data_IF_749988908376
#
_entry.id   IF_749988908376
#
_cell.length_a   1.000
_cell.length_b   1.000
_cell.length_c   1.000
_cell.angle_alpha   90.00
_cell.angle_beta   90.00
_cell.angle_gamma   90.00
#
_symmetry.space_group_name_H-M   'P 1'
#
loop_
_entity.id
_entity.type
_entity.pdbx_description
1 polymer ?
2 non-polymer ?
3 non-polymer ?
4 water ?
#
# COMPACT_ATOMS: atom_id res chain seq x y z
N UNK A 33 -16.48 -11.12 16.18
CA UNK A 33 -16.95 -9.93 16.87
C UNK A 33 -15.78 -9.06 17.33
N UNK A 34 -14.59 -9.64 17.38
CA UNK A 34 -13.39 -8.90 17.75
C UNK A 34 -12.62 -8.54 16.49
N UNK A 35 -11.92 -7.40 16.56
CA UNK A 35 -11.19 -6.89 15.40
C UNK A 35 -10.21 -7.92 14.88
N UNK A 36 -9.43 -8.51 15.76
CA UNK A 36 -8.43 -9.48 15.32
C UNK A 36 -9.06 -10.73 14.71
N UNK A 37 -10.24 -11.12 15.18
CA UNK A 37 -10.87 -12.33 14.64
C UNK A 37 -11.42 -12.09 13.24
N UNK A 38 -12.02 -10.92 13.01
CA UNK A 38 -12.47 -10.59 11.66
C UNK A 38 -11.29 -10.54 10.71
N UNK A 39 -10.22 -9.85 11.12
CA UNK A 39 -9.05 -9.71 10.26
C UNK A 39 -8.37 -11.06 10.02
N UNK A 40 -8.30 -11.90 11.06
CA UNK A 40 -7.75 -13.25 10.93
C UNK A 40 -8.57 -14.07 9.94
N UNK A 41 -9.90 -13.97 10.03
CA UNK A 41 -10.75 -14.72 9.12
C UNK A 41 -10.58 -14.26 7.68
N UNK A 42 -10.54 -12.95 7.47
CA UNK A 42 -10.30 -12.41 6.15
C UNK A 42 -8.96 -12.88 5.61
N UNK A 43 -7.90 -12.79 6.44
CA UNK A 43 -6.58 -13.21 5.98
C UNK A 43 -6.55 -14.70 5.65
N UNK A 44 -7.22 -15.52 6.48
CA UNK A 44 -7.23 -16.95 6.24
C UNK A 44 -7.85 -17.28 4.89
N UNK A 45 -9.00 -16.68 4.59
CA UNK A 45 -9.66 -16.93 3.30
C UNK A 45 -8.82 -16.41 2.14
N UNK A 46 -8.12 -15.29 2.33
CA UNK A 46 -7.26 -14.77 1.27
C UNK A 46 -6.03 -15.66 1.08
N UNK A 47 -5.46 -16.18 2.18
CA UNK A 47 -4.35 -17.10 2.04
C UNK A 47 -4.74 -18.29 1.19
N UNK A 48 -5.98 -18.73 1.30
CA UNK A 48 -6.47 -19.81 0.43
C UNK A 48 -6.40 -19.41 -1.03
N UNK A 49 -6.82 -18.18 -1.34
CA UNK A 49 -6.76 -17.70 -2.72
C UNK A 49 -5.32 -17.63 -3.19
N UNK A 50 -4.41 -17.21 -2.30
CA UNK A 50 -3.00 -17.12 -2.66
C UNK A 50 -2.33 -18.48 -2.73
N UNK A 51 -3.00 -19.55 -2.32
CA UNK A 51 -2.43 -20.88 -2.40
C UNK A 51 -1.39 -21.19 -1.34
N UNK A 52 -1.43 -20.50 -0.21
CA UNK A 52 -0.49 -20.77 0.87
C UNK A 52 -0.90 -22.02 1.64
N UNK A 53 0.10 -22.70 2.20
CA UNK A 53 -0.17 -23.89 3.01
C UNK A 53 -0.88 -23.49 4.30
N UNK A 54 -1.53 -24.48 4.92
CA UNK A 54 -2.17 -24.25 6.21
C UNK A 54 -1.14 -23.80 7.25
N UNK A 55 0.07 -24.34 7.19
CA UNK A 55 1.11 -23.95 8.13
C UNK A 55 1.47 -22.47 7.97
N UNK A 56 1.70 -22.02 6.74
CA UNK A 56 2.05 -20.62 6.51
C UNK A 56 0.89 -19.70 6.89
N UNK A 57 -0.33 -20.12 6.58
CA UNK A 57 -1.50 -19.33 6.97
C UNK A 57 -1.53 -19.13 8.48
N UNK A 58 -1.39 -20.22 9.24
CA UNK A 58 -1.43 -20.10 10.70
C UNK A 58 -0.33 -19.19 11.20
N UNK A 59 0.87 -19.29 10.61
CA UNK A 59 1.97 -18.42 11.01
C UNK A 59 1.62 -16.95 10.80
N UNK A 60 1.10 -16.64 9.62
CA UNK A 60 0.84 -15.24 9.26
C UNK A 60 -0.37 -14.67 9.96
N UNK A 61 -1.40 -15.47 10.25
CA UNK A 61 -2.47 -14.99 11.12
C UNK A 61 -1.89 -14.56 12.47
N UNK A 62 -0.94 -15.35 13.01
CA UNK A 62 -0.31 -14.99 14.26
C UNK A 62 0.45 -13.68 14.16
N UNK A 63 1.21 -13.51 13.07
CA UNK A 63 1.94 -12.26 12.86
C UNK A 63 0.97 -11.08 12.81
N UNK A 64 -0.15 -11.24 12.11
CA UNK A 64 -1.13 -10.17 12.02
C UNK A 64 -1.63 -9.79 13.41
N UNK A 65 -1.98 -10.78 14.22
CA UNK A 65 -2.47 -10.50 15.57
C UNK A 65 -1.42 -9.75 16.37
N UNK A 66 -0.19 -10.25 16.37
CA UNK A 66 0.89 -9.57 17.07
C UNK A 66 1.00 -8.11 16.62
N UNK A 67 0.90 -7.87 15.32
CA UNK A 67 1.09 -6.52 14.81
C UNK A 67 0.00 -5.57 15.30
N UNK A 68 -1.20 -6.09 15.57
CA UNK A 68 -2.29 -5.24 16.05
C UNK A 68 -2.21 -4.94 17.54
N UNK A 69 -1.33 -5.61 18.28
CA UNK A 69 -1.22 -5.35 19.70
C UNK A 69 -2.53 -5.63 20.42
N UNK A 70 -2.82 -4.81 21.42
CA UNK A 70 -4.04 -5.00 22.21
C UNK A 70 -5.30 -4.79 21.38
N UNK A 71 -5.21 -4.02 20.29
CA UNK A 71 -6.36 -3.76 19.45
C UNK A 71 -6.94 -5.03 18.85
N UNK A 72 -6.15 -6.11 18.76
CA UNK A 72 -6.67 -7.36 18.23
C UNK A 72 -7.83 -7.89 19.05
N UNK A 73 -7.85 -7.62 20.35
CA UNK A 73 -8.91 -8.09 21.22
C UNK A 73 -10.08 -7.14 21.34
N UNK A 74 -10.10 -6.13 20.51
CA UNK A 74 -11.06 -5.04 20.60
C UNK A 74 -12.41 -5.45 20.01
N UNK A 75 -13.53 -5.28 20.72
CA UNK A 75 -14.83 -5.55 20.11
C UNK A 75 -15.11 -4.60 18.96
N UNK A 76 -15.67 -5.15 17.88
CA UNK A 76 -16.03 -4.32 16.74
C UNK A 76 -17.23 -3.44 17.02
N UNK A 77 -17.94 -3.66 18.14
CA UNK A 77 -18.99 -2.75 18.55
C UNK A 77 -18.45 -1.44 19.11
N UNK A 78 -17.16 -1.37 19.43
CA UNK A 78 -16.55 -0.12 19.87
C UNK A 78 -15.92 0.60 18.69
N UNK A 79 -15.64 1.89 18.83
CA UNK A 79 -15.05 2.66 17.72
C UNK A 79 -13.69 2.10 17.33
N UNK A 80 -13.18 2.50 16.18
CA UNK A 80 -11.83 2.09 15.80
C UNK A 80 -10.81 2.57 16.81
N UNK A 81 -9.72 1.83 16.99
CA UNK A 81 -8.71 2.27 17.98
C UNK A 81 -8.03 3.56 17.60
N UNK A 82 -7.92 3.87 16.31
CA UNK A 82 -7.36 5.13 15.86
C UNK A 82 -8.14 5.63 14.66
N UNK A 83 -8.02 6.92 14.41
CA UNK A 83 -8.63 7.55 13.24
C UNK A 83 -7.72 7.43 12.03
N UNK A 84 -7.19 6.23 11.83
CA UNK A 84 -6.09 6.07 10.89
C UNK A 84 -6.54 6.33 9.47
N UNK A 85 -5.63 6.93 8.70
CA UNK A 85 -5.73 7.19 7.28
C UNK A 85 -5.45 5.95 6.44
N UNK A 86 -5.14 4.82 7.09
CA UNK A 86 -4.84 3.59 6.37
C UNK A 86 -6.02 3.10 5.55
N UNK A 87 -7.25 3.31 6.04
CA UNK A 87 -8.44 2.94 5.30
C UNK A 87 -9.53 3.96 5.61
N UNK A 88 -10.55 4.01 4.75
CA UNK A 88 -11.55 5.06 4.87
C UNK A 88 -12.38 4.90 6.14
N UNK A 89 -12.62 3.67 6.60
CA UNK A 89 -13.37 3.45 7.83
C UNK A 89 -12.48 3.26 9.04
N UNK A 90 -11.17 3.48 8.89
CA UNK A 90 -10.22 3.50 9.99
C UNK A 90 -9.93 2.10 10.53
N UNK A 91 -10.26 1.06 9.79
CA UNK A 91 -9.73 -0.25 10.11
C UNK A 91 -8.20 -0.20 9.97
N UNK A 92 -7.45 -0.65 10.97
CA UNK A 92 -5.99 -0.56 10.86
C UNK A 92 -5.38 -1.71 10.07
N UNK A 93 -6.14 -2.23 9.10
CA UNK A 93 -5.73 -3.35 8.26
C UNK A 93 -6.22 -3.09 6.85
N UNK A 94 -5.38 -3.41 5.86
CA UNK A 94 -5.78 -3.41 4.47
C UNK A 94 -5.03 -4.53 3.77
N UNK A 95 -5.71 -5.21 2.85
CA UNK A 95 -5.11 -6.29 2.07
C UNK A 95 -4.79 -5.81 0.67
N UNK A 96 -3.84 -6.48 0.04
CA UNK A 96 -3.64 -6.26 -1.39
C UNK A 96 -3.14 -7.54 -2.04
N UNK A 97 -3.47 -7.68 -3.32
CA UNK A 97 -3.06 -8.83 -4.12
C UNK A 97 -2.29 -8.33 -5.32
N UNK A 98 -1.10 -8.89 -5.52
CA UNK A 98 -0.23 -8.51 -6.62
C UNK A 98 -0.27 -9.61 -7.67
N UNK A 99 -0.75 -9.27 -8.86
CA UNK A 99 -1.02 -10.25 -9.91
C UNK A 99 0.10 -10.26 -10.95
N UNK A 100 0.55 -11.47 -11.30
CA UNK A 100 1.44 -11.71 -12.42
C UNK A 100 0.80 -12.73 -13.35
N UNK A 101 1.09 -12.69 -14.65
CA UNK A 101 0.50 -13.69 -15.56
C UNK A 101 0.93 -15.10 -15.19
N UNK A 102 -0.02 -16.03 -15.28
CA UNK A 102 0.26 -17.43 -15.02
C UNK A 102 0.79 -17.66 -13.63
N UNK A 103 0.15 -17.04 -12.64
CA UNK A 103 0.57 -17.17 -11.26
C UNK A 103 -0.61 -16.89 -10.34
N UNK A 104 -0.59 -17.52 -9.17
CA UNK A 104 -1.49 -17.11 -8.11
C UNK A 104 -1.05 -15.74 -7.61
N UNK A 105 -1.98 -14.87 -7.23
CA UNK A 105 -1.59 -13.55 -6.73
C UNK A 105 -0.75 -13.65 -5.46
N UNK A 106 0.17 -12.71 -5.31
CA UNK A 106 0.91 -12.55 -4.06
C UNK A 106 0.05 -11.78 -3.08
N UNK A 107 -0.04 -12.26 -1.84
CA UNK A 107 -0.86 -11.64 -0.83
C UNK A 107 0.00 -10.79 0.10
N UNK A 108 -0.48 -9.58 0.37
CA UNK A 108 0.16 -8.67 1.30
C UNK A 108 -0.89 -8.11 2.24
N UNK A 109 -0.45 -7.72 3.43
CA UNK A 109 -1.34 -7.10 4.41
C UNK A 109 -0.64 -5.90 5.01
N UNK A 110 -1.34 -4.77 5.04
CA UNK A 110 -0.85 -3.51 5.58
C UNK A 110 -1.53 -3.26 6.91
N UNK A 111 -0.75 -2.87 7.92
CA UNK A 111 -1.25 -2.67 9.27
C UNK A 111 -0.62 -1.43 9.87
N UNK A 112 -1.34 -0.81 10.81
CA UNK A 112 -0.81 0.27 11.63
C UNK A 112 -0.48 -0.31 13.00
N UNK A 113 0.77 -0.73 13.25
CA UNK A 113 1.03 -1.51 14.47
C UNK A 113 0.86 -0.73 15.75
N UNK A 114 0.89 0.60 15.71
CA UNK A 114 0.74 1.40 16.91
C UNK A 114 -0.69 1.89 17.09
N UNK A 115 -1.64 1.25 16.41
CA UNK A 115 -3.01 1.77 16.43
C UNK A 115 -3.61 1.76 17.82
N UNK A 116 -3.13 0.88 18.71
CA UNK A 116 -3.66 0.84 20.07
C UNK A 116 -3.33 2.09 20.85
N UNK A 117 -2.30 2.84 20.44
CA UNK A 117 -1.97 4.11 21.06
C UNK A 117 -2.89 5.24 20.58
N UNK A 118 -3.81 4.95 19.66
CA UNK A 118 -4.77 5.94 19.23
C UNK A 118 -4.15 7.01 18.35
N UNK A 119 -4.70 8.22 18.46
CA UNK A 119 -4.31 9.34 17.62
C UNK A 119 -3.18 10.15 18.24
N UNK A 120 -2.60 9.68 19.33
CA UNK A 120 -1.35 10.24 19.86
C UNK A 120 -0.22 9.81 18.93
N UNK A 121 0.13 10.68 17.96
CA UNK A 121 1.04 10.26 16.90
C UNK A 121 2.42 9.87 17.43
N UNK A 122 2.90 10.59 18.45
CA UNK A 122 4.22 10.26 19.01
C UNK A 122 4.22 8.84 19.57
N UNK A 123 3.20 8.48 20.35
CA UNK A 123 3.16 7.15 20.92
C UNK A 123 2.79 6.11 19.88
N UNK A 124 1.92 6.47 18.93
CA UNK A 124 1.60 5.58 17.82
C UNK A 124 2.87 5.18 17.06
N UNK A 125 3.73 6.17 16.76
CA UNK A 125 4.96 5.88 16.05
C UNK A 125 5.93 5.03 16.86
N UNK A 126 6.11 5.36 18.14
CA UNK A 126 6.98 4.54 18.98
C UNK A 126 6.53 3.09 19.02
N UNK A 127 5.23 2.86 19.16
CA UNK A 127 4.71 1.50 19.21
C UNK A 127 4.88 0.79 17.88
N UNK A 128 4.73 1.52 16.77
CA UNK A 128 4.95 0.93 15.46
C UNK A 128 6.39 0.51 15.25
N UNK A 129 7.33 1.38 15.64
CA UNK A 129 8.75 1.03 15.52
C UNK A 129 9.09 -0.19 16.36
N UNK A 130 8.52 -0.28 17.57
CA UNK A 130 8.79 -1.44 18.41
C UNK A 130 8.36 -2.73 17.73
N UNK A 131 7.20 -2.72 17.07
CA UNK A 131 6.73 -3.91 16.38
C UNK A 131 7.63 -4.28 15.21
N UNK A 132 8.11 -3.29 14.46
CA UNK A 132 9.00 -3.58 13.33
C UNK A 132 10.32 -4.16 13.84
N UNK A 133 10.87 -3.57 14.89
CA UNK A 133 12.13 -4.09 15.43
C UNK A 133 11.96 -5.46 16.02
N UNK A 134 10.78 -5.79 16.53
CA UNK A 134 10.52 -7.15 17.00
C UNK A 134 10.54 -8.13 15.83
N UNK A 135 9.91 -7.76 14.71
CA UNK A 135 9.99 -8.57 13.50
C UNK A 135 11.42 -8.74 13.05
N UNK A 136 12.16 -7.64 12.98
CA UNK A 136 13.54 -7.68 12.52
C UNK A 136 14.37 -8.65 13.35
N UNK A 137 14.29 -8.53 14.68
CA UNK A 137 15.02 -9.44 15.55
C UNK A 137 14.60 -10.88 15.30
N UNK A 138 13.30 -11.10 15.07
CA UNK A 138 12.77 -12.45 14.93
C UNK A 138 13.24 -13.12 13.65
N UNK A 139 13.30 -12.38 12.55
CA UNK A 139 13.65 -12.93 11.24
C UNK A 139 15.05 -12.53 10.80
N UNK A 140 15.82 -11.90 11.68
CA UNK A 140 17.22 -11.64 11.41
C UNK A 140 17.48 -10.80 10.17
N UNK A 141 16.90 -9.61 10.11
CA UNK A 141 17.20 -8.69 9.02
C UNK A 141 17.48 -7.30 9.58
N UNK A 142 18.13 -6.50 8.75
CA UNK A 142 18.69 -5.23 9.19
C UNK A 142 17.64 -4.13 9.20
N UNK A 143 17.74 -3.25 10.19
CA UNK A 143 16.98 -2.01 10.24
C UNK A 143 17.89 -0.80 10.05
N UNK A 144 19.05 -0.99 9.42
CA UNK A 144 20.03 0.09 9.31
C UNK A 144 19.46 1.29 8.56
N UNK A 145 18.84 1.05 7.41
CA UNK A 145 18.26 2.16 6.66
C UNK A 145 17.18 2.86 7.47
N UNK A 146 16.38 2.10 8.21
CA UNK A 146 15.30 2.71 8.99
C UNK A 146 15.85 3.49 10.17
N UNK A 147 16.79 2.90 10.92
CA UNK A 147 17.38 3.61 12.05
C UNK A 147 18.09 4.86 11.59
N UNK A 148 18.65 4.84 10.38
CA UNK A 148 19.29 6.02 9.80
C UNK A 148 18.32 7.17 9.62
N UNK A 149 17.03 6.87 9.45
CA UNK A 149 16.02 7.87 9.15
C UNK A 149 15.17 8.25 10.35
N UNK A 150 15.31 7.55 11.48
CA UNK A 150 14.31 7.62 12.53
C UNK A 150 14.07 9.05 12.99
N UNK A 151 15.14 9.80 13.27
CA UNK A 151 14.97 11.15 13.82
C UNK A 151 14.26 12.07 12.84
N UNK A 152 14.38 11.81 11.53
CA UNK A 152 13.68 12.64 10.55
C UNK A 152 12.17 12.42 10.60
N UNK A 153 11.74 11.19 10.86
CA UNK A 153 10.35 10.81 10.69
C UNK A 153 9.60 10.61 11.99
N UNK A 154 10.28 10.73 13.13
CA UNK A 154 9.65 10.57 14.44
C UNK A 154 10.13 11.67 15.36
N UNK A 155 9.74 12.92 15.07
CA UNK A 155 10.08 14.02 15.97
C UNK A 155 9.23 13.97 17.24
N UNK A 156 9.58 14.85 18.18
CA UNK A 156 8.92 14.84 19.49
C UNK A 156 7.43 15.10 19.37
N UNK A 157 7.02 16.06 18.53
CA UNK A 157 5.62 16.44 18.35
C UNK A 157 5.26 16.27 16.88
N UNK A 158 5.04 15.05 16.42
CA UNK A 158 4.85 14.82 14.99
C UNK A 158 3.47 15.28 14.52
N UNK A 159 3.41 15.67 13.26
CA UNK A 159 2.15 15.97 12.59
C UNK A 159 1.67 14.74 11.81
N UNK A 160 0.39 14.73 11.49
CA UNK A 160 -0.23 13.63 10.77
C UNK A 160 0.15 13.65 9.30
N UNK A 161 -0.51 12.81 8.50
CA UNK A 161 -1.65 11.95 8.85
C UNK A 161 -1.30 10.53 9.33
N UNK A 162 -0.01 10.18 9.38
CA UNK A 162 0.38 8.88 9.89
C UNK A 162 1.73 9.01 10.59
N UNK A 163 2.08 7.97 11.35
CA UNK A 163 3.40 7.85 11.94
C UNK A 163 4.17 6.67 11.35
N UNK A 164 3.58 5.47 11.35
CA UNK A 164 4.23 4.30 10.78
C UNK A 164 3.17 3.27 10.44
N UNK A 165 3.18 2.81 9.19
CA UNK A 165 2.49 1.59 8.79
C UNK A 165 3.52 0.56 8.36
N UNK A 166 3.11 -0.70 8.39
CA UNK A 166 3.95 -1.82 8.02
C UNK A 166 3.15 -2.76 7.14
N UNK A 167 3.73 -3.15 6.01
CA UNK A 167 3.11 -4.14 5.13
C UNK A 167 3.96 -5.40 5.15
N UNK A 168 3.28 -6.55 5.20
CA UNK A 168 3.91 -7.86 5.22
C UNK A 168 3.60 -8.57 3.91
N UNK A 169 4.64 -8.96 3.19
CA UNK A 169 4.50 -9.80 2.00
C UNK A 169 4.46 -11.25 2.45
N UNK A 170 3.31 -11.90 2.25
CA UNK A 170 3.06 -13.21 2.85
C UNK A 170 3.59 -14.29 1.91
N UNK A 171 4.90 -14.50 2.00
CA UNK A 171 5.60 -15.42 1.13
C UNK A 171 5.53 -16.85 1.68
N UNK A 172 5.47 -17.82 0.77
CA UNK A 172 5.65 -19.20 1.14
C UNK A 172 6.92 -19.36 1.96
N UNK A 173 6.85 -20.19 3.01
CA UNK A 173 7.95 -20.38 3.93
C UNK A 173 7.73 -19.76 5.29
N UNK A 174 6.81 -18.80 5.40
CA UNK A 174 6.47 -18.20 6.68
C UNK A 174 7.33 -17.03 7.09
N UNK A 175 8.40 -16.74 6.35
CA UNK A 175 9.24 -15.58 6.60
C UNK A 175 8.78 -14.48 5.62
N UNK A 176 8.13 -13.43 6.09
CA UNK A 176 7.57 -12.45 5.17
C UNK A 176 8.59 -11.40 4.74
N UNK A 177 8.32 -10.79 3.59
CA UNK A 177 8.91 -9.50 3.29
C UNK A 177 8.24 -8.43 4.12
N UNK A 178 9.03 -7.45 4.55
CA UNK A 178 8.55 -6.37 5.40
C UNK A 178 8.77 -5.05 4.68
N UNK A 179 7.75 -4.21 4.68
CA UNK A 179 7.82 -2.86 4.13
C UNK A 179 7.30 -1.88 5.17
N UNK A 180 8.00 -0.75 5.33
CA UNK A 180 7.66 0.26 6.32
C UNK A 180 7.32 1.56 5.62
N UNK A 181 6.22 2.18 6.02
CA UNK A 181 5.74 3.43 5.43
C UNK A 181 5.86 4.55 6.47
N UNK A 182 6.51 5.64 6.07
CA UNK A 182 6.77 6.78 6.94
C UNK A 182 6.13 8.04 6.35
N UNK A 183 6.01 9.06 7.20
CA UNK A 183 5.30 10.29 6.85
C UNK A 183 6.27 11.41 6.55
N UNK A 184 6.45 11.82 5.29
CA UNK A 184 7.31 12.98 5.01
C UNK A 184 6.85 14.26 5.69
N UNK A 185 5.57 14.37 6.02
CA UNK A 185 5.04 15.56 6.68
C UNK A 185 5.15 15.51 8.18
N UNK A 186 5.93 14.58 8.73
CA UNK A 186 6.02 14.44 10.18
C UNK A 186 6.50 15.74 10.84
N UNK A 187 7.28 16.54 10.11
CA UNK A 187 7.78 17.81 10.61
C UNK A 187 6.98 19.00 10.09
N UNK A 188 5.77 18.75 9.60
CA UNK A 188 4.95 19.79 9.01
C UNK A 188 4.88 19.61 7.50
N UNK A 189 3.68 19.82 6.94
CA UNK A 189 3.50 19.61 5.51
C UNK A 189 4.41 20.50 4.69
N UNK A 190 4.68 21.72 5.16
CA UNK A 190 5.55 22.63 4.43
C UNK A 190 7.00 22.18 4.43
N UNK A 191 7.36 21.18 5.24
CA UNK A 191 8.72 20.65 5.27
C UNK A 191 8.80 19.24 4.69
N UNK A 192 7.75 18.79 3.99
CA UNK A 192 7.74 17.42 3.47
C UNK A 192 8.83 17.23 2.41
N UNK A 193 8.91 18.14 1.45
CA UNK A 193 9.95 18.05 0.43
C UNK A 193 11.34 18.06 1.06
N UNK A 194 11.58 18.98 2.00
CA UNK A 194 12.82 19.01 2.74
C UNK A 194 13.12 17.66 3.39
N UNK A 195 12.12 17.06 4.02
CA UNK A 195 12.34 15.79 4.71
C UNK A 195 12.68 14.68 3.73
N UNK A 196 11.99 14.64 2.58
CA UNK A 196 12.28 13.60 1.59
C UNK A 196 13.69 13.76 1.04
N UNK A 197 14.07 15.01 0.75
CA UNK A 197 15.41 15.28 0.23
C UNK A 197 16.48 14.81 1.22
N UNK A 198 16.31 15.13 2.50
CA UNK A 198 17.29 14.73 3.50
C UNK A 198 17.32 13.22 3.67
N UNK A 199 16.15 12.56 3.61
CA UNK A 199 16.11 11.12 3.73
C UNK A 199 16.88 10.45 2.60
N UNK A 200 16.65 10.90 1.36
CA UNK A 200 17.35 10.31 0.22
C UNK A 200 18.85 10.54 0.33
N UNK A 201 19.26 11.74 0.76
CA UNK A 201 20.68 12.01 0.93
C UNK A 201 21.30 11.07 1.96
N UNK A 202 20.63 10.87 3.10
CA UNK A 202 21.17 9.98 4.13
C UNK A 202 21.29 8.56 3.63
N UNK A 203 20.42 8.14 2.72
CA UNK A 203 20.46 6.78 2.19
C UNK A 203 21.43 6.63 1.03
N UNK A 204 22.17 7.68 0.69
CA UNK A 204 23.13 7.61 -0.40
C UNK A 204 22.57 7.87 -1.77
N UNK A 205 21.30 8.25 -1.87
CA UNK A 205 20.67 8.55 -3.16
C UNK A 205 20.69 10.06 -3.39
N UNK A 206 21.89 10.55 -3.74
CA UNK A 206 22.14 11.98 -3.78
C UNK A 206 21.53 12.66 -4.99
N UNK A 207 21.16 11.91 -6.02
CA UNK A 207 20.52 12.47 -7.20
C UNK A 207 19.03 12.17 -7.28
N UNK A 208 18.50 11.34 -6.37
CA UNK A 208 17.16 10.82 -6.52
C UNK A 208 16.10 11.91 -6.48
N UNK A 209 16.24 12.87 -5.56
CA UNK A 209 15.19 13.87 -5.38
C UNK A 209 15.00 14.71 -6.64
N UNK A 210 16.09 15.18 -7.24
CA UNK A 210 15.97 15.98 -8.46
C UNK A 210 15.50 15.15 -9.65
N UNK A 211 15.63 13.82 -9.58
CA UNK A 211 15.13 12.95 -10.64
C UNK A 211 13.62 12.80 -10.60
N UNK A 212 12.99 13.03 -9.45
CA UNK A 212 11.55 12.87 -9.35
C UNK A 212 10.83 13.87 -10.25
N UNK A 213 9.66 13.52 -10.76
CA UNK A 213 8.81 14.52 -11.41
C UNK A 213 8.19 15.45 -10.36
N UNK A 214 7.68 16.58 -10.83
CA UNK A 214 7.00 17.50 -9.94
C UNK A 214 5.72 16.86 -9.41
N UNK A 215 5.25 17.38 -8.28
CA UNK A 215 4.10 16.79 -7.61
C UNK A 215 3.40 17.84 -6.77
N UNK A 216 2.20 17.49 -6.31
CA UNK A 216 1.43 18.33 -5.41
C UNK A 216 1.54 17.89 -3.97
N UNK A 217 2.38 16.91 -3.67
CA UNK A 217 2.58 16.45 -2.30
C UNK A 217 3.40 15.19 -2.26
N UNK A 218 3.87 14.87 -1.06
CA UNK A 218 4.73 13.71 -0.80
C UNK A 218 4.08 12.87 0.30
N UNK A 219 3.07 12.07 -0.05
CA UNK A 219 2.29 11.40 1.02
C UNK A 219 3.06 10.34 1.80
N UNK A 220 4.01 9.63 1.18
CA UNK A 220 4.69 8.54 1.88
C UNK A 220 6.13 8.41 1.41
N UNK A 221 6.98 7.92 2.31
CA UNK A 221 8.25 7.30 1.99
C UNK A 221 8.22 5.88 2.53
N UNK A 222 8.63 4.90 1.73
CA UNK A 222 8.62 3.51 2.15
C UNK A 222 9.98 2.86 1.95
N UNK A 223 10.28 1.88 2.79
CA UNK A 223 11.50 1.10 2.74
C UNK A 223 11.16 -0.39 2.67
N UNK A 224 12.00 -1.14 1.95
CA UNK A 224 11.95 -2.59 1.96
C UNK A 224 12.90 -3.11 3.03
N UNK A 225 12.38 -3.96 3.91
CA UNK A 225 13.18 -4.61 4.93
C UNK A 225 13.06 -6.12 4.81
N UNK A 226 14.10 -6.82 5.23
CA UNK A 226 14.15 -8.26 5.10
C UNK A 226 14.93 -8.71 3.88
N UNK A 227 14.59 -9.91 3.41
CA UNK A 227 15.28 -10.48 2.26
C UNK A 227 14.65 -9.94 0.99
N UNK A 228 15.39 -9.09 0.28
CA UNK A 228 15.00 -8.56 -1.01
C UNK A 228 16.24 -8.57 -1.90
N UNK A 229 16.07 -9.02 -3.15
CA UNK A 229 17.18 -8.97 -4.09
C UNK A 229 17.67 -7.55 -4.30
N UNK A 230 16.74 -6.61 -4.45
CA UNK A 230 17.06 -5.20 -4.70
C UNK A 230 16.11 -4.35 -3.87
N UNK A 231 16.37 -4.22 -2.57
CA UNK A 231 15.45 -3.46 -1.72
C UNK A 231 15.34 -2.02 -2.19
N UNK A 232 14.11 -1.51 -2.16
CA UNK A 232 13.79 -0.19 -2.68
C UNK A 232 13.67 0.83 -1.55
N UNK A 233 14.01 2.07 -1.86
CA UNK A 233 13.43 3.22 -1.18
C UNK A 233 12.40 3.81 -2.14
N UNK A 234 11.17 3.95 -1.67
CA UNK A 234 10.05 4.32 -2.52
C UNK A 234 9.54 5.69 -2.11
N UNK A 235 9.38 6.57 -3.09
CA UNK A 235 8.87 7.92 -2.88
C UNK A 235 7.51 7.99 -3.55
N UNK A 236 6.48 8.30 -2.76
CA UNK A 236 5.13 8.45 -3.28
C UNK A 236 4.83 9.92 -3.50
N UNK A 237 4.23 10.23 -4.64
CA UNK A 237 3.87 11.59 -5.02
C UNK A 237 2.38 11.69 -5.30
N UNK A 238 1.78 12.80 -4.87
CA UNK A 238 0.37 13.09 -5.08
C UNK A 238 0.22 14.02 -6.27
N UNK A 239 -0.72 13.72 -7.17
CA UNK A 239 -0.95 14.54 -8.36
C UNK A 239 -2.43 14.89 -8.44
N UNK A 240 -2.74 16.18 -8.38
CA UNK A 240 -4.10 16.67 -8.52
C UNK A 240 -4.41 16.88 -10.01
N UNK A 241 -5.54 16.32 -10.45
CA UNK A 241 -6.02 16.56 -11.80
C UNK A 241 -5.23 15.88 -12.89
N UNK A 242 -4.67 14.72 -12.62
CA UNK A 242 -3.88 14.00 -13.62
C UNK A 242 -4.78 13.53 -14.77
N UNK A 243 -4.23 13.63 -15.98
CA UNK A 243 -4.86 13.07 -17.18
C UNK A 243 -4.22 11.74 -17.55
N UNK A 244 -4.87 11.03 -18.47
CA UNK A 244 -4.30 9.78 -18.97
C UNK A 244 -2.92 10.00 -19.57
N UNK A 245 -2.74 11.08 -20.32
CA UNK A 245 -1.44 11.36 -20.90
C UNK A 245 -0.41 11.64 -19.81
N UNK A 246 -0.80 12.38 -18.77
CA UNK A 246 0.10 12.59 -17.64
C UNK A 246 0.56 11.27 -17.06
N UNK A 247 -0.38 10.33 -16.92
CA UNK A 247 -0.06 9.04 -16.30
C UNK A 247 1.07 8.34 -17.04
N UNK A 248 1.12 8.46 -18.37
CA UNK A 248 2.17 7.84 -19.16
C UNK A 248 3.45 8.65 -19.25
N UNK A 249 3.42 9.92 -18.86
CA UNK A 249 4.59 10.78 -18.95
C UNK A 249 5.31 10.99 -17.61
N UNK A 250 4.69 10.61 -16.50
CA UNK A 250 5.30 10.80 -15.18
C UNK A 250 6.41 9.79 -14.83
N UNK A 251 6.56 8.65 -15.52
CA UNK A 251 7.68 7.77 -15.19
C UNK A 251 9.02 8.46 -15.37
N UNK A 252 9.97 8.10 -14.51
CA UNK A 252 11.36 8.55 -14.65
C UNK A 252 12.33 7.39 -14.65
N UNK A 253 11.85 6.16 -14.74
CA UNK A 253 12.71 5.00 -14.75
C UNK A 253 13.17 4.67 -16.16
N UNK A 254 14.27 3.93 -16.24
CA UNK A 254 14.66 3.31 -17.51
C UNK A 254 14.58 1.79 -17.33
N UNK A 255 14.02 1.08 -18.31
CA UNK A 255 13.40 1.60 -19.53
C UNK A 255 12.04 2.25 -19.26
N UNK A 256 11.63 3.15 -20.14
CA UNK A 256 10.36 3.84 -19.97
C UNK A 256 9.21 2.85 -20.12
N UNK A 257 8.25 2.83 -19.18
CA UNK A 257 7.07 2.00 -19.38
C UNK A 257 6.28 2.43 -20.60
N UNK A 258 5.55 1.50 -21.18
CA UNK A 258 4.70 1.82 -22.32
C UNK A 258 3.71 2.92 -21.96
N UNK A 259 3.79 4.04 -22.67
CA UNK A 259 2.84 5.12 -22.45
C UNK A 259 1.41 4.67 -22.77
N UNK A 260 1.24 3.94 -23.88
CA UNK A 260 -0.09 3.48 -24.27
C UNK A 260 -0.72 2.61 -23.18
N UNK A 261 0.05 1.69 -22.61
CA UNK A 261 -0.48 0.82 -21.55
C UNK A 261 -0.87 1.64 -20.33
N UNK A 262 -0.07 2.65 -19.99
CA UNK A 262 -0.40 3.47 -18.81
C UNK A 262 -1.64 4.30 -19.06
N UNK A 263 -1.78 4.85 -20.27
CA UNK A 263 -2.97 5.64 -20.58
C UNK A 263 -4.22 4.76 -20.56
N UNK A 264 -4.14 3.56 -21.15
CA UNK A 264 -5.26 2.65 -21.14
C UNK A 264 -5.64 2.25 -19.72
N UNK A 265 -4.64 1.90 -18.91
CA UNK A 265 -4.90 1.56 -17.51
C UNK A 265 -5.60 2.71 -16.79
N UNK A 266 -5.09 3.94 -16.96
CA UNK A 266 -5.69 5.10 -16.32
C UNK A 266 -7.13 5.29 -16.77
N UNK A 267 -7.39 5.16 -18.07
CA UNK A 267 -8.75 5.34 -18.57
C UNK A 267 -9.68 4.27 -18.04
N UNK A 268 -9.22 3.01 -17.99
CA UNK A 268 -10.07 1.93 -17.49
C UNK A 268 -10.37 2.12 -16.01
N UNK A 269 -9.34 2.42 -15.22
CA UNK A 269 -9.53 2.56 -13.78
C UNK A 269 -10.41 3.76 -13.42
N UNK A 270 -10.31 4.84 -14.20
CA UNK A 270 -11.11 6.02 -13.96
C UNK A 270 -12.36 6.15 -14.81
N UNK A 271 -12.61 5.18 -15.69
CA UNK A 271 -13.68 5.29 -16.69
C UNK A 271 -13.67 6.67 -17.34
N UNK A 272 -12.69 6.92 -18.20
CA UNK A 272 -12.58 8.17 -18.94
C UNK A 272 -12.70 7.85 -20.43
N UNK A 273 -12.88 8.87 -21.29
CA UNK A 273 -12.86 8.65 -22.74
C UNK A 273 -11.81 7.64 -23.22
N UNK A 285 -10.94 14.93 -19.55
CA UNK A 285 -11.07 13.94 -18.50
C UNK A 285 -9.84 13.86 -17.60
N UNK A 286 -10.04 14.22 -16.35
CA UNK A 286 -8.98 14.24 -15.35
C UNK A 286 -9.53 13.61 -14.08
N UNK A 287 -8.65 13.01 -13.28
CA UNK A 287 -9.14 12.44 -12.03
C UNK A 287 -9.24 13.58 -11.04
N UNK A 288 -10.48 14.02 -10.85
CA UNK A 288 -10.82 15.32 -10.28
C UNK A 288 -11.00 15.27 -8.77
N UNK A 289 -11.36 14.11 -8.22
CA UNK A 289 -11.56 13.98 -6.79
C UNK A 289 -10.31 13.48 -6.10
N UNK A 290 -10.41 12.31 -5.48
CA UNK A 290 -9.25 11.66 -4.88
C UNK A 290 -8.11 11.61 -5.90
N UNK A 291 -6.94 12.16 -5.58
CA UNK A 291 -5.85 12.22 -6.57
C UNK A 291 -5.17 10.89 -6.79
N UNK A 292 -4.72 10.68 -8.02
CA UNK A 292 -3.86 9.55 -8.31
C UNK A 292 -2.48 9.80 -7.71
N UNK A 293 -1.81 8.72 -7.36
CA UNK A 293 -0.46 8.77 -6.83
C UNK A 293 0.50 8.10 -7.79
N UNK A 294 1.75 8.54 -7.77
CA UNK A 294 2.82 7.78 -8.40
C UNK A 294 3.85 7.42 -7.35
N UNK A 295 4.49 6.28 -7.55
CA UNK A 295 5.51 5.79 -6.65
C UNK A 295 6.77 5.53 -7.48
N UNK A 296 7.88 6.08 -7.00
CA UNK A 296 9.16 6.02 -7.71
C UNK A 296 10.15 5.29 -6.82
N UNK A 297 10.61 4.12 -7.28
CA UNK A 297 11.46 3.26 -6.49
C UNK A 297 12.92 3.42 -6.91
N UNK A 298 13.79 3.52 -5.91
CA UNK A 298 15.23 3.61 -6.12
C UNK A 298 15.88 2.40 -5.48
N UNK A 299 16.60 1.63 -6.29
CA UNK A 299 17.27 0.42 -5.83
C UNK A 299 18.78 0.50 -5.94
N UNK A 300 19.31 1.52 -6.61
CA UNK A 300 20.74 1.65 -6.81
C UNK A 300 21.06 3.14 -6.94
N UNK A 301 22.34 3.47 -6.75
CA UNK A 301 22.77 4.86 -6.73
C UNK A 301 23.52 5.29 -7.98
N UNK A 302 23.77 4.39 -8.93
CA UNK A 302 24.62 4.71 -10.07
C UNK A 302 23.90 5.60 -11.07
N UNK A 303 22.65 5.25 -11.44
CA UNK A 303 21.97 5.97 -12.50
C UNK A 303 21.51 7.35 -12.05
N UNK A 304 21.21 7.51 -10.76
CA UNK A 304 20.60 8.73 -10.29
C UNK A 304 19.14 8.87 -10.64
N UNK A 305 18.51 7.84 -11.18
CA UNK A 305 17.10 7.85 -11.52
C UNK A 305 16.45 6.61 -10.93
N UNK A 306 15.13 6.59 -10.86
CA UNK A 306 14.45 5.43 -10.27
C UNK A 306 14.54 4.21 -11.19
N UNK A 307 14.42 3.03 -10.56
CA UNK A 307 14.30 1.76 -11.26
C UNK A 307 12.86 1.29 -11.38
N UNK A 308 11.90 1.98 -10.76
CA UNK A 308 10.53 1.54 -10.80
C UNK A 308 9.57 2.71 -10.86
N UNK A 309 8.37 2.42 -11.37
CA UNK A 309 7.28 3.37 -11.43
C UNK A 309 5.96 2.63 -11.23
N UNK A 310 5.17 3.08 -10.28
CA UNK A 310 3.83 2.55 -10.07
C UNK A 310 2.83 3.69 -10.12
N UNK A 311 1.74 3.47 -10.83
CA UNK A 311 0.62 4.40 -10.87
C UNK A 311 -0.52 3.84 -10.02
N UNK A 312 -0.96 4.63 -9.02
CA UNK A 312 -2.03 4.23 -8.11
C UNK A 312 -3.27 5.07 -8.41
N UNK A 313 -4.36 4.41 -8.76
CA UNK A 313 -5.62 5.10 -9.05
C UNK A 313 -6.61 4.77 -7.93
N UNK A 314 -7.15 5.83 -7.15
CA UNK A 314 -8.14 5.56 -6.08
C UNK A 314 -9.53 5.32 -6.66
N UNK A 315 -9.71 4.12 -7.23
CA UNK A 315 -10.92 3.81 -7.98
C UNK A 315 -12.17 3.95 -7.12
N UNK A 316 -12.05 3.87 -5.80
CA UNK A 316 -13.22 3.90 -4.93
C UNK A 316 -13.94 5.24 -4.96
N UNK A 317 -13.30 6.30 -5.44
CA UNK A 317 -13.94 7.61 -5.55
C UNK A 317 -14.44 7.91 -6.95
N UNK A 318 -14.37 6.93 -7.85
CA UNK A 318 -14.74 7.16 -9.25
C UNK A 318 -15.73 6.11 -9.73
N UNK A 319 -16.42 5.46 -8.79
CA UNK A 319 -17.43 4.46 -9.10
C UNK A 319 -18.66 4.72 -8.25
N UNK A 320 -19.80 4.24 -8.73
CA UNK A 320 -21.02 4.30 -7.93
C UNK A 320 -20.99 3.28 -6.80
N UNK A 321 -20.33 2.15 -7.02
CA UNK A 321 -20.31 1.05 -6.08
C UNK A 321 -19.25 0.06 -6.53
N UNK A 322 -19.03 -0.98 -5.72
CA UNK A 322 -17.94 -1.91 -5.97
C UNK A 322 -18.22 -2.90 -7.10
N UNK A 323 -19.47 -3.03 -7.54
CA UNK A 323 -19.71 -3.74 -8.78
C UNK A 323 -18.97 -3.11 -9.94
N UNK A 324 -18.97 -1.78 -10.01
CA UNK A 324 -18.23 -1.09 -11.06
C UNK A 324 -16.72 -1.18 -10.85
N UNK A 325 -16.27 -1.02 -9.61
CA UNK A 325 -14.84 -1.13 -9.32
C UNK A 325 -14.32 -2.52 -9.67
N UNK A 326 -15.10 -3.55 -9.37
CA UNK A 326 -14.70 -4.91 -9.74
C UNK A 326 -14.63 -5.05 -11.25
N UNK A 327 -15.60 -4.50 -11.98
CA UNK A 327 -15.58 -4.59 -13.44
C UNK A 327 -14.32 -3.97 -14.01
N UNK A 328 -13.92 -2.80 -13.50
CA UNK A 328 -12.71 -2.15 -13.97
C UNK A 328 -11.48 -2.96 -13.60
N UNK A 329 -11.46 -3.53 -12.38
CA UNK A 329 -10.31 -4.31 -11.94
C UNK A 329 -10.08 -5.53 -12.82
N UNK A 330 -11.15 -6.28 -13.11
CA UNK A 330 -10.96 -7.49 -13.92
C UNK A 330 -10.60 -7.14 -15.35
N UNK A 331 -11.08 -5.99 -15.84
CA UNK A 331 -10.70 -5.53 -17.17
C UNK A 331 -9.20 -5.26 -17.25
N UNK A 332 -8.65 -4.58 -16.25
CA UNK A 332 -7.21 -4.33 -16.22
C UNK A 332 -6.46 -5.65 -16.12
N UNK A 333 -6.89 -6.52 -15.21
CA UNK A 333 -6.21 -7.80 -15.05
C UNK A 333 -6.21 -8.58 -16.35
N UNK A 334 -7.36 -8.65 -17.03
CA UNK A 334 -7.44 -9.41 -18.27
C UNK A 334 -6.60 -8.77 -19.37
N UNK A 335 -6.53 -7.44 -19.40
CA UNK A 335 -5.67 -6.75 -20.37
C UNK A 335 -4.21 -7.17 -20.22
N UNK A 336 -3.78 -7.44 -18.99
CA UNK A 336 -2.40 -7.79 -18.72
C UNK A 336 -2.20 -9.29 -18.49
N UNK A 337 -3.13 -10.11 -18.99
CA UNK A 337 -2.97 -11.57 -19.01
C UNK A 337 -2.95 -12.18 -17.60
N UNK A 338 -3.66 -11.58 -16.66
CA UNK A 338 -3.70 -12.05 -15.28
C UNK A 338 -5.05 -12.68 -14.98
N UNK A 339 -5.06 -13.54 -13.95
CA UNK A 339 -6.23 -14.36 -13.66
C UNK A 339 -7.22 -13.55 -12.84
N UNK A 340 -8.23 -13.00 -13.53
CA UNK A 340 -9.25 -12.20 -12.86
C UNK A 340 -10.15 -13.02 -11.95
N UNK A 341 -10.28 -14.33 -12.20
CA UNK A 341 -11.13 -15.16 -11.37
C UNK A 341 -10.63 -15.18 -9.93
N UNK A 342 -9.30 -15.18 -9.74
CA UNK A 342 -8.74 -15.12 -8.40
C UNK A 342 -9.15 -13.83 -7.68
N UNK A 343 -9.26 -12.72 -8.40
CA UNK A 343 -9.74 -11.50 -7.77
C UNK A 343 -11.17 -11.65 -7.28
N UNK A 344 -12.04 -12.20 -8.13
CA UNK A 344 -13.42 -12.42 -7.72
C UNK A 344 -13.47 -13.26 -6.44
N UNK A 345 -12.65 -14.30 -6.36
CA UNK A 345 -12.61 -15.10 -5.14
C UNK A 345 -12.04 -14.31 -3.96
N UNK A 346 -11.10 -13.40 -4.21
CA UNK A 346 -10.52 -12.62 -3.12
C UNK A 346 -11.54 -11.64 -2.54
N UNK A 347 -12.36 -11.03 -3.39
CA UNK A 347 -13.37 -10.11 -2.89
C UNK A 347 -14.37 -10.83 -1.99
N UNK A 348 -14.85 -11.99 -2.43
CA UNK A 348 -15.77 -12.76 -1.59
C UNK A 348 -15.08 -13.26 -0.33
N UNK A 349 -13.77 -13.47 -0.37
CA UNK A 349 -13.05 -13.90 0.81
C UNK A 349 -13.01 -12.81 1.86
N UNK A 350 -12.98 -11.55 1.43
CA UNK A 350 -12.89 -10.44 2.37
C UNK A 350 -14.27 -10.05 2.88
N UNK A 351 -15.30 -10.13 2.02
CA UNK A 351 -16.62 -9.67 2.41
C UNK A 351 -17.72 -10.48 1.75
N UNK A 352 -18.77 -10.86 2.49
CA UNK A 352 -19.90 -11.56 1.88
C UNK A 352 -20.94 -10.64 1.26
N UNK A 353 -20.80 -9.33 1.39
CA UNK A 353 -21.85 -8.43 0.97
C UNK A 353 -21.91 -8.36 -0.55
N UNK A 354 -23.07 -8.03 -1.12
CA UNK A 354 -23.13 -7.75 -2.56
C UNK A 354 -22.30 -6.53 -2.90
N UNK A 355 -21.57 -6.60 -4.02
CA UNK A 355 -20.64 -5.54 -4.38
C UNK A 355 -21.36 -4.21 -4.57
N UNK A 356 -22.56 -4.23 -5.15
CA UNK A 356 -23.27 -2.99 -5.45
C UNK A 356 -23.92 -2.37 -4.22
N UNK A 357 -23.89 -3.02 -3.06
CA UNK A 357 -24.51 -2.45 -1.87
C UNK A 357 -23.63 -1.43 -1.17
N UNK A 358 -22.40 -1.23 -1.65
CA UNK A 358 -21.51 -0.25 -1.04
C UNK A 358 -20.40 0.11 -2.00
N UNK A 359 -19.55 1.02 -1.53
CA UNK A 359 -18.39 1.48 -2.29
C UNK A 359 -17.19 1.52 -1.35
N UNK A 360 -16.01 1.20 -1.89
CA UNK A 360 -14.78 1.26 -1.14
C UNK A 360 -14.14 -0.08 -0.82
N UNK A 361 -14.75 -1.20 -1.19
CA UNK A 361 -14.11 -2.49 -0.97
C UNK A 361 -12.82 -2.58 -1.77
N UNK A 362 -12.85 -2.14 -3.02
CA UNK A 362 -11.65 -1.98 -3.82
C UNK A 362 -11.22 -0.53 -3.67
N UNK A 363 -10.14 -0.30 -2.94
CA UNK A 363 -9.70 1.04 -2.60
C UNK A 363 -8.86 1.68 -3.69
N UNK A 364 -7.97 0.89 -4.29
CA UNK A 364 -7.02 1.38 -5.29
C UNK A 364 -6.76 0.29 -6.30
N UNK A 365 -6.44 0.70 -7.52
CA UNK A 365 -5.82 -0.17 -8.51
C UNK A 365 -4.47 0.41 -8.89
N UNK A 366 -3.48 -0.45 -9.10
CA UNK A 366 -2.13 0.02 -9.37
C UNK A 366 -1.51 -0.79 -10.48
N UNK A 367 -0.77 -0.11 -11.36
CA UNK A 367 0.00 -0.73 -12.43
C UNK A 367 1.48 -0.52 -12.09
N UNK A 368 2.23 -1.61 -12.03
CA UNK A 368 3.55 -1.62 -11.41
C UNK A 368 4.59 -1.97 -12.46
N UNK A 369 5.57 -1.08 -12.63
CA UNK A 369 6.73 -1.32 -13.49
C UNK A 369 7.99 -1.28 -12.65
N UNK A 370 8.88 -2.24 -12.88
CA UNK A 370 10.14 -2.33 -12.14
C UNK A 370 11.17 -2.92 -13.09
N UNK A 371 12.33 -2.28 -13.16
CA UNK A 371 13.33 -2.62 -14.17
C UNK A 371 13.65 -4.11 -14.18
N UNK A 372 13.54 -4.73 -15.35
CA UNK A 372 13.86 -6.12 -15.52
C UNK A 372 12.85 -7.08 -14.96
N UNK A 373 11.73 -6.59 -14.41
CA UNK A 373 10.71 -7.45 -13.83
C UNK A 373 9.43 -7.39 -14.66
N UNK A 374 8.61 -8.43 -14.64
CA UNK A 374 7.37 -8.39 -15.44
C UNK A 374 6.38 -7.40 -14.87
N UNK A 375 5.58 -6.84 -15.76
CA UNK A 375 4.55 -5.90 -15.35
C UNK A 375 3.60 -6.58 -14.37
N UNK A 376 3.12 -5.81 -13.39
CA UNK A 376 2.35 -6.33 -12.29
C UNK A 376 1.17 -5.40 -12.03
N UNK A 377 0.02 -5.98 -11.66
CA UNK A 377 -1.17 -5.23 -11.29
C UNK A 377 -1.48 -5.55 -9.84
N UNK A 378 -1.72 -4.52 -9.04
CA UNK A 378 -2.04 -4.68 -7.63
C UNK A 378 -3.43 -4.15 -7.37
N UNK A 379 -4.23 -4.93 -6.65
CA UNK A 379 -5.58 -4.54 -6.25
C UNK A 379 -5.56 -4.44 -4.72
N UNK A 380 -5.94 -3.29 -4.20
CA UNK A 380 -5.98 -3.05 -2.76
C UNK A 380 -7.42 -3.22 -2.29
N UNK A 381 -7.61 -4.09 -1.30
CA UNK A 381 -8.95 -4.53 -0.87
C UNK A 381 -9.13 -4.20 0.60
N UNK A 382 -10.23 -3.52 0.91
CA UNK A 382 -10.48 -3.03 2.26
C UNK A 382 -11.06 -4.12 3.14
N UNK A 383 -10.81 -3.97 4.45
CA UNK A 383 -11.36 -4.88 5.45
C UNK A 383 -12.82 -4.56 5.75
N UNK A 384 -13.20 -3.28 5.73
CA UNK A 384 -14.57 -2.85 6.04
C UNK A 384 -15.04 -3.38 7.38
N UNK A 385 -14.14 -3.35 8.38
CA UNK A 385 -14.48 -3.86 9.69
C UNK A 385 -15.46 -2.95 10.42
N UNK A 386 -15.45 -1.65 10.10
CA UNK A 386 -16.22 -0.67 10.87
C UNK A 386 -17.36 -0.01 10.10
N UNK A 387 -17.24 0.20 8.79
CA UNK A 387 -18.39 0.67 8.04
C UNK A 387 -18.24 0.34 6.56
N UNK A 388 -19.39 0.14 5.92
CA UNK A 388 -19.50 0.05 4.47
C UNK A 388 -20.07 1.37 3.97
N UNK A 389 -19.34 2.05 3.10
CA UNK A 389 -19.82 3.33 2.60
C UNK A 389 -20.98 3.12 1.64
N UNK A 390 -21.96 4.02 1.63
CA UNK A 390 -23.15 3.78 0.82
C UNK A 390 -22.85 3.94 -0.65
N UNK A 391 -23.58 3.25 -1.53
CA UNK A 391 -23.41 3.50 -2.97
C UNK A 391 -23.71 4.95 -3.32
N UNK A 392 -23.09 5.41 -4.39
CA UNK A 392 -23.37 6.72 -4.94
C UNK A 392 -24.27 6.58 -6.15
N UNK A 393 -25.16 7.55 -6.34
CA UNK A 393 -26.07 7.49 -7.47
C UNK A 393 -25.49 8.12 -8.72
N UNK A 394 -24.53 9.03 -8.57
CA UNK A 394 -23.72 9.49 -9.68
C UNK A 394 -22.29 9.70 -9.20
N UNK A 395 -21.36 9.74 -10.15
CA UNK A 395 -20.01 10.22 -9.91
C UNK A 395 -19.83 11.51 -10.70
N UNK A 396 -19.64 12.67 -10.04
CA UNK A 396 -19.46 13.91 -10.79
C UNK A 396 -18.23 13.90 -11.68
X LIG B 1 3.13 -0.68 -2.21
X LIG B 1 4.03 -0.71 -1.00
X LIG B 1 1.96 -1.62 -2.02
X LIG B 1 2.63 0.73 -2.44
X LIG B 1 3.97 -1.11 -3.53
X LIG B 1 4.56 -2.58 -3.85
X LIG B 1 5.44 -3.04 -2.72
X LIG B 1 5.40 -2.48 -5.12
X LIG B 1 3.42 -3.54 -4.07
X LIG C 1 -1.59 2.63 -1.28
X LIG C 1 -0.45 1.63 -1.19
X LIG C 1 -1.93 3.02 -2.72
X LIG C 1 -1.16 3.89 -0.56
X LIG C 1 -2.77 2.05 -0.61
X LIG C 1 0.74 2.16 -1.71
X LIG C 1 -2.52 1.96 -3.42
X LIG C 1 -2.29 4.62 -0.16
X LIG C 1 -0.72 0.73 -1.73
X LIG C 1 -0.30 1.35 -0.15
X LIG C 1 -1.01 3.32 -3.22
X LIG C 1 -2.60 3.87 -2.71
X LIG C 1 -0.57 3.64 0.32
X LIG C 1 -0.55 4.50 -1.22
X LIG C 1 -2.60 1.81 0.36
X LIG C 1 -3.23 1.33 -1.15
X LIG C 1 -3.43 2.81 -0.57
X LIG C 1 1.46 1.49 -1.64
X LIG C 1 -2.72 2.24 -4.34
X LIG C 1 -2.02 5.44 0.30
#
# INVERSE_FOLDING_TARGET
MGSSHHHHHHSSGLVPRGSHMGGPMSGFHSGEALLGDLATGQLTRLCEVAGLTEADTAAYTGVLIESLGTSAGRPLSLPPPSRTFLSDDHTPVEFSLAFLPGRAPHLRVLVEPGCSSGDDLAENGRAGLRAVHTMADRWGFSTEQLDRLEDLFFPSSPEGPLALWCALELRSGGVPGVKVYLNPAANGADRAAETVREALARLGHLQAFDALPRADGFPFLALDLGDWDAPRVKIYLKHLGMSAADAGSLPRMSPAPSREQLEEFFRTAGDLPAPGDPGPTEDTGRLAGRPALTCHSFTETATGRPSGYTLHVPVRDYVRHDGEARDRAVAVLREHDMDSAALDRALAAVSPRPLSDGVGLIAYLALVHQRGRPTRVTVYVSSEAYEVRPPRETVPTRDRARARL
POP P1 O1 O2 O3 O P2 O4 O5 O6
TRS C C1 C2 C3 N O1 O2 O3 H11 H12 H21 H22 H31 H32 HN1 HN2 HN3 HO1 HO2 HO3
#
